data_IF_530029612046
#
_entry.id   IF_530029612046
#
_cell.length_a   1.000
_cell.length_b   1.000
_cell.length_c   1.000
_cell.angle_alpha   90.00
_cell.angle_beta   90.00
_cell.angle_gamma   90.00
#
_symmetry.space_group_name_H-M   'P 1'
#
loop_
_entity.id
_entity.type
_entity.pdbx_description
1 polymer ?
#
# COMPACT_ATOMS: atom_id res chain seq x y z
N UNK A 1 -32.93 0.29 -6.29
CA UNK A 1 -31.45 -0.68 -6.60
C UNK A 1 -31.29 -1.76 -5.56
N UNK A 2 -30.67 -2.82 -5.81
CA UNK A 2 -30.41 -3.98 -5.33
C UNK A 2 -28.62 -4.58 -5.56
N UNK A 3 -28.09 -4.91 -4.50
CA UNK A 3 -26.99 -5.06 -3.91
C UNK A 3 -26.79 -6.57 -3.44
N UNK A 4 -26.00 -7.16 -4.08
CA UNK A 4 -25.72 -8.37 -3.43
C UNK A 4 -23.93 -8.64 -3.75
N UNK A 5 -23.44 -9.40 -2.52
CA UNK A 5 -22.45 -10.06 -2.23
C UNK A 5 -21.97 -11.05 -2.98
N UNK A 6 -20.59 -11.26 -3.82
CA UNK A 6 -20.16 -12.45 -4.33
C UNK A 6 -18.70 -12.38 -3.77
N UNK A 7 -18.83 -14.13 -3.15
CA UNK A 7 -17.56 -14.18 -2.38
C UNK A 7 -16.70 -14.95 -3.74
N UNK A 8 -15.27 -14.12 -3.23
CA UNK A 8 -14.06 -14.52 -4.44
C UNK A 8 -12.92 -15.32 -3.44
N UNK A 9 -12.02 -15.99 -4.00
CA UNK A 9 -10.76 -16.24 -3.32
C UNK A 9 -9.78 -14.34 -3.13
N UNK A 10 -9.73 -14.53 -1.90
CA UNK A 10 -8.92 -13.73 -0.67
C UNK A 10 -7.59 -13.19 -1.92
N UNK A 11 -7.34 -11.59 -2.40
CA UNK A 11 -6.56 -11.17 -2.78
C UNK A 11 -6.77 -11.04 -4.64
N UNK A 12 -7.81 -11.74 -4.84
CA UNK A 12 -8.34 -11.74 -6.16
C UNK A 12 -9.56 -10.98 -6.86
N UNK A 13 -9.79 -10.11 -6.07
CA UNK A 13 -10.70 -8.93 -5.73
C UNK A 13 -11.14 -8.32 -7.13
N UNK A 14 -9.99 -7.65 -7.32
CA UNK A 14 -9.67 -6.86 -8.43
C UNK A 14 -9.79 -7.41 -9.57
N UNK A 15 -8.91 -8.85 -9.91
CA UNK A 15 -8.80 -9.45 -11.18
C UNK A 15 -10.54 -10.09 -11.41
N UNK A 16 -11.26 -10.09 -10.47
CA UNK A 16 -12.34 -11.03 -10.79
C UNK A 16 -13.21 -10.04 -11.23
N UNK A 17 -13.21 -8.53 -10.72
CA UNK A 17 -14.05 -7.37 -11.16
C UNK A 17 -13.64 -6.79 -12.60
N UNK A 18 -12.33 -7.43 -13.10
CA UNK A 18 -11.85 -6.88 -14.57
C UNK A 18 -12.68 -7.74 -15.46
N UNK A 19 -12.48 -9.38 -14.77
CA UNK A 19 -12.85 -10.67 -15.07
C UNK A 19 -14.30 -10.70 -16.04
N UNK A 20 -15.20 -9.64 -14.60
CA UNK A 20 -16.63 -9.78 -14.56
C UNK A 20 -17.09 -8.95 -15.73
N UNK A 21 -16.57 -7.93 -15.10
CA UNK A 21 -16.49 -6.89 -16.57
C UNK A 21 -16.84 -7.19 -18.27
N UNK A 22 -15.18 -8.29 -18.29
CA UNK A 22 -15.25 -8.51 -19.71
C UNK A 22 -16.01 -9.51 -20.32
N UNK A 23 -16.73 -9.92 -19.19
CA UNK A 23 -17.63 -11.40 -19.37
C UNK A 23 -18.82 -10.98 -19.78
N UNK A 24 -19.56 -10.11 -18.92
CA UNK A 24 -20.74 -9.48 -19.10
C UNK A 24 -20.87 -8.53 -20.21
N UNK A 25 -19.91 -7.43 -20.75
CA UNK A 25 -19.83 -6.73 -21.59
C UNK A 25 -19.44 -7.75 -23.07
N UNK A 26 -19.31 -8.66 -22.89
CA UNK A 26 -19.32 -9.63 -24.18
C UNK A 26 -20.42 -10.70 -23.79
N UNK A 27 -21.11 -10.75 -22.71
CA UNK A 27 -22.70 -11.15 -22.63
C UNK A 27 -23.69 -10.34 -23.20
N UNK A 28 -23.35 -8.78 -23.19
CA UNK A 28 -24.20 -7.89 -23.24
C UNK A 28 -25.14 -7.71 -22.25
N UNK A 29 -24.68 -7.77 -21.25
CA UNK A 29 -26.25 -8.47 -20.31
C UNK A 29 -26.08 -6.26 -19.44
N UNK A 30 -26.99 -6.01 -19.50
CA UNK A 30 -27.17 -4.51 -18.96
C UNK A 30 -27.49 -4.37 -17.79
N UNK A 31 -28.19 -5.71 -16.99
CA UNK A 31 -28.52 -5.48 -15.58
C UNK A 31 -27.50 -4.95 -14.34
N UNK A 32 -26.69 -5.63 -14.97
CA UNK A 32 -25.42 -4.78 -13.82
C UNK A 32 -25.07 -3.85 -13.93
N UNK A 33 -24.91 -2.77 -13.04
CA UNK A 33 -24.75 -1.33 -12.77
C UNK A 33 -23.14 -1.37 -12.40
N UNK A 34 -23.27 -1.68 -11.60
CA UNK A 34 -21.48 -1.33 -11.28
C UNK A 34 -21.07 -3.09 -10.20
N UNK A 35 -19.92 -2.94 -10.29
CA UNK A 35 -19.10 -3.69 -9.37
C UNK A 35 -18.28 -3.13 -8.38
N UNK A 36 -18.15 -3.31 -7.35
CA UNK A 36 -17.49 -2.63 -6.78
C UNK A 36 -16.54 -3.87 -5.64
N UNK A 37 -15.24 -3.97 -6.09
CA UNK A 37 -14.16 -4.20 -5.38
C UNK A 37 -13.90 -3.58 -4.38
N UNK A 38 -14.56 -2.29 -3.73
CA UNK A 38 -13.62 -1.49 -2.67
C UNK A 38 -12.34 -1.22 -3.01
N UNK A 39 -11.63 -1.10 -3.80
CA UNK A 39 -10.27 -0.86 -3.89
C UNK A 39 -9.74 0.89 -3.16
N UNK A 40 -8.68 0.30 -2.59
CA UNK A 40 -7.62 0.90 -2.05
C UNK A 40 -6.33 1.15 -2.61
N UNK A 41 -5.49 2.19 -2.29
CA UNK A 41 -4.30 2.31 -2.46
C UNK A 41 -3.63 2.54 -1.50
N UNK A 42 -2.31 2.01 -1.68
CA UNK A 42 -1.23 2.14 -0.49
C UNK A 42 0.21 3.02 -1.72
N UNK A 43 0.02 4.19 -1.44
CA UNK A 43 1.48 5.05 -2.29
C UNK A 43 2.62 4.84 -1.58
N UNK A 44 3.58 4.12 -2.45
CA UNK A 44 5.04 4.07 -1.40
C UNK A 44 6.09 4.86 -1.90
N UNK A 45 6.07 5.72 -0.90
CA UNK A 45 7.64 7.09 -0.99
C UNK A 45 8.79 6.39 -0.54
N UNK A 46 9.36 5.97 -2.11
CA UNK A 46 10.99 5.55 -1.80
C UNK A 46 11.96 7.46 -2.15
N UNK A 47 12.68 7.15 -1.81
CA UNK A 47 14.14 7.65 -1.64
C UNK A 47 14.79 8.16 -2.52
N UNK A 48 14.40 7.38 -3.91
CA UNK A 48 14.66 7.36 -5.12
C UNK A 48 13.86 7.59 -5.88
N UNK A 49 12.44 8.18 -5.62
CA UNK A 49 10.92 8.27 -6.89
C UNK A 49 11.49 9.84 -6.56
N UNK A 50 11.15 10.53 -7.91
CA UNK A 50 11.26 12.01 -8.46
C UNK A 50 9.72 12.81 -7.92
N UNK A 51 9.15 11.91 -8.45
CA UNK A 51 7.44 12.60 -8.15
C UNK A 51 6.65 11.46 -7.41
N UNK A 52 5.48 12.01 -6.67
CA UNK A 52 4.79 11.60 -5.76
C UNK A 52 3.26 11.65 -6.68
N UNK A 53 2.72 10.36 -7.09
CA UNK A 53 1.37 10.86 -7.54
C UNK A 53 0.50 10.66 -7.04
N UNK A 54 -0.58 11.53 -6.40
CA UNK A 54 -0.95 11.57 -5.24
C UNK A 54 -2.83 11.38 -5.77
N UNK A 55 -2.87 11.46 -7.00
CA UNK A 55 -3.98 11.10 -7.81
C UNK A 55 -4.55 10.08 -7.20
N UNK A 56 -5.56 10.06 -7.21
CA UNK A 56 -6.85 8.45 -7.81
C UNK A 56 -6.72 7.56 -8.76
N UNK A 57 -6.82 6.27 -8.07
CA UNK A 57 -6.42 5.25 -8.93
C UNK A 57 -6.74 5.64 -10.42
N UNK A 58 -6.36 5.16 -11.23
CA UNK A 58 -6.42 5.29 -12.82
C UNK A 58 -6.72 4.18 -13.09
N UNK A 59 -7.10 3.91 -14.68
CA UNK A 59 -7.26 2.33 -15.11
C UNK A 59 -5.67 1.61 -15.41
N UNK A 60 -4.69 3.21 -15.36
CA UNK A 60 -3.60 1.87 -15.93
C UNK A 60 -2.67 1.55 -14.84
N UNK A 61 -2.97 2.35 -13.56
CA UNK A 61 -2.73 1.98 -12.28
C UNK A 61 -3.04 0.41 -12.11
N UNK A 62 -4.31 -0.02 -12.35
CA UNK A 62 -4.95 -1.43 -11.65
C UNK A 62 -4.38 -2.43 -12.49
N UNK A 63 -4.13 -1.76 -14.00
CA UNK A 63 -3.66 -2.63 -15.58
C UNK A 63 -2.03 -3.39 -14.67
N UNK A 64 -1.46 -1.90 -14.43
CA UNK A 64 -0.22 -2.21 -14.12
C UNK A 64 -0.32 -3.21 -12.89
N UNK A 65 -0.58 -3.03 -11.38
CA UNK A 65 -1.21 -3.96 -10.52
C UNK A 65 -1.32 -5.12 -10.96
N UNK A 66 -2.25 -5.48 -11.53
CA UNK A 66 -2.37 -7.07 -12.40
C UNK A 66 -1.28 -7.75 -13.30
N UNK A 67 -0.95 -6.92 -13.87
CA UNK A 67 0.29 -7.45 -14.43
C UNK A 67 1.62 -8.07 -13.56
N UNK A 68 2.00 -6.80 -12.51
CA UNK A 68 2.82 -6.99 -11.81
C UNK A 68 2.26 -8.33 -10.86
N UNK A 69 1.07 -8.70 -10.35
CA UNK A 69 0.86 -9.87 -10.07
C UNK A 69 0.87 -11.22 -10.84
N UNK A 70 0.58 -10.91 -12.33
CA UNK A 70 0.64 -11.67 -12.83
C UNK A 70 2.43 -13.04 -12.95
N UNK A 71 3.26 -11.35 -13.18
CA UNK A 71 4.50 -11.63 -13.17
C UNK A 71 4.72 -12.68 -12.01
N UNK A 72 4.51 -12.02 -10.46
CA UNK A 72 4.67 -12.67 -9.78
C UNK A 72 4.14 -14.39 -9.43
N UNK A 73 3.22 -14.29 -9.96
CA UNK A 73 2.58 -15.66 -10.11
C UNK A 73 3.45 -16.70 -11.24
N UNK A 74 4.33 -15.58 -12.38
CA UNK A 74 4.55 -16.82 -12.89
C UNK A 74 6.21 -17.19 -12.49
N UNK A 75 6.44 -16.05 -11.40
CA UNK A 75 7.64 -16.41 -11.24
C UNK A 75 7.39 -17.54 -10.02
N UNK A 76 6.82 -17.12 -9.09
CA UNK A 76 6.59 -18.41 -8.20
C UNK A 76 6.33 -19.69 -8.53
N UNK A 77 5.26 -20.02 -9.50
CA UNK A 77 5.03 -21.28 -10.44
C UNK A 77 6.53 -21.75 -11.06
N UNK A 78 7.41 -20.41 -11.74
CA UNK A 78 8.84 -21.34 -12.03
C UNK A 78 9.61 -21.58 -10.92
N UNK A 79 9.76 -20.95 -9.79
CA UNK A 79 10.60 -21.70 -8.37
C UNK A 79 9.91 -22.84 -8.19
N UNK A 80 8.60 -23.62 -8.08
CA UNK A 80 7.92 -24.65 -7.58
C UNK A 80 8.21 -25.53 -8.52
N UNK A 81 8.76 -24.85 -9.98
CA UNK A 81 8.84 -26.14 -11.10
C UNK A 81 10.30 -26.71 -10.96
N UNK A 82 11.30 -24.88 -10.73
CA UNK A 82 12.72 -25.35 -10.41
C UNK A 82 12.80 -26.31 -9.19
N UNK A 83 12.29 -26.21 -8.09
CA UNK A 83 12.62 -26.92 -6.95
C UNK A 83 12.42 -28.52 -7.31
N UNK A 84 10.91 -28.90 -7.65
CA UNK A 84 10.67 -30.16 -8.47
C UNK A 84 11.59 -30.96 -9.38
N UNK A 85 12.22 -29.62 -10.32
CA UNK A 85 13.64 -30.46 -11.76
C UNK A 85 14.53 -30.92 -10.34
N UNK A 86 15.26 -30.01 -9.42
CA UNK A 86 16.47 -30.33 -9.05
C UNK A 86 16.25 -31.96 -8.26
N UNK A 87 15.17 -32.33 -8.00
CA UNK A 87 15.00 -34.21 -8.25
C UNK A 87 15.53 -35.34 -8.90
N UNK A 88 15.70 -34.48 -9.98
CA UNK A 88 15.64 -35.27 -11.39
C UNK A 88 17.49 -35.17 -11.36
N UNK A 89 18.35 -36.07 -12.16
CA UNK A 89 19.59 -35.82 -12.19
C UNK A 89 20.14 -35.93 -13.75
N UNK A 90 19.00 -36.23 -14.66
CA UNK A 90 19.28 -35.96 -16.09
C UNK A 90 19.74 -35.14 -16.68
N UNK A 91 20.20 -35.57 -17.85
CA UNK A 91 20.92 -34.35 -18.84
C UNK A 91 19.65 -33.11 -19.21
N UNK A 92 18.83 -33.58 -19.88
CA UNK A 92 17.72 -32.75 -19.99
C UNK A 92 16.94 -32.16 -19.15
N UNK A 93 16.65 -32.55 -17.85
CA UNK A 93 16.26 -31.97 -17.00
C UNK A 93 17.56 -30.93 -16.63
N UNK A 94 18.69 -31.47 -16.31
CA UNK A 94 19.61 -29.90 -16.20
C UNK A 94 19.75 -29.02 -17.26
N UNK A 95 19.58 -28.99 -18.33
CA UNK A 95 19.49 -27.87 -19.26
C UNK A 95 18.12 -27.04 -19.37
N UNK A 96 16.87 -27.85 -18.31
CA UNK A 96 15.76 -27.34 -18.33
C UNK A 96 16.18 -26.14 -17.47
N UNK A 97 16.84 -26.40 -16.04
CA UNK A 97 16.65 -26.10 -15.47
C UNK A 97 17.34 -24.62 -15.34
N UNK A 98 18.27 -24.49 -16.34
CA UNK A 98 19.20 -23.62 -16.81
C UNK A 98 17.86 -22.47 -17.79
N UNK A 99 17.12 -22.68 -18.60
CA UNK A 99 16.49 -22.18 -18.81
C UNK A 99 15.24 -21.61 -18.10
N UNK A 100 14.95 -22.31 -16.93
CA UNK A 100 14.28 -21.77 -15.96
C UNK A 100 14.68 -20.76 -15.02
N UNK A 101 16.31 -20.63 -14.80
CA UNK A 101 16.92 -19.75 -14.33
C UNK A 101 17.20 -18.30 -15.01
N UNK A 102 17.21 -18.66 -16.28
CA UNK A 102 17.35 -17.40 -17.12
C UNK A 102 15.82 -16.83 -17.48
N UNK A 103 14.73 -17.42 -17.33
CA UNK A 103 13.75 -17.10 -17.42
C UNK A 103 13.14 -15.87 -15.94
N UNK A 104 13.89 -17.11 -14.63
CA UNK A 104 13.01 -16.46 -13.32
C UNK A 104 14.05 -14.87 -13.02
N UNK A 105 15.67 -14.87 -14.05
CA UNK A 105 16.38 -13.59 -14.18
C UNK A 105 15.65 -12.69 -14.75
N UNK A 106 15.32 -12.31 -15.74
CA UNK A 106 14.65 -11.90 -17.00
C UNK A 106 12.92 -11.31 -16.43
N UNK A 107 12.52 -12.10 -15.81
CA UNK A 107 10.91 -11.53 -14.83
C UNK A 107 11.74 -10.67 -13.76
N UNK A 108 12.50 -11.26 -13.20
CA UNK A 108 13.05 -10.67 -11.70
C UNK A 108 13.43 -9.27 -12.24
N UNK A 109 13.90 -8.82 -13.37
CA UNK A 109 14.63 -8.24 -14.28
C UNK A 109 13.16 -7.10 -14.64
N UNK A 110 12.22 -7.64 -15.26
CA UNK A 110 10.98 -6.69 -16.10
C UNK A 110 10.48 -6.54 -14.44
N UNK A 111 10.01 -7.12 -13.46
CA UNK A 111 9.62 -7.02 -12.22
C UNK A 111 10.10 -5.67 -11.21
N UNK A 112 11.34 -5.34 -11.13
CA UNK A 112 12.05 -4.42 -10.57
C UNK A 112 11.80 -3.01 -11.53
N UNK A 113 11.35 -2.99 -13.12
CA UNK A 113 11.67 -2.12 -14.08
C UNK A 113 9.96 -1.58 -13.41
N UNK A 114 9.11 -2.86 -13.64
CA UNK A 114 7.38 -1.90 -13.60
C UNK A 114 7.26 -1.54 -11.34
N UNK A 115 8.16 -2.10 -10.98
CA UNK A 115 7.95 -1.59 -9.56
C UNK A 115 8.61 -0.14 -9.22
N UNK A 116 9.01 0.30 -10.10
CA UNK A 116 10.08 1.64 -9.93
C UNK A 116 8.81 2.57 -9.98
N UNK A 117 7.51 2.25 -10.27
CA UNK A 117 5.68 3.59 -10.11
C UNK A 117 4.63 2.97 -8.94
N UNK A 118 5.00 2.14 -8.33
CA UNK A 118 3.81 0.94 -7.71
C UNK A 118 3.24 1.68 -6.50
N UNK A 119 1.96 2.67 -6.90
CA UNK A 119 0.84 2.70 -5.88
C UNK A 119 0.71 0.76 -5.50
N UNK A 120 0.30 0.50 -4.27
CA UNK A 120 -0.05 -0.52 -3.89
C UNK A 120 -1.59 -1.36 -4.16
N UNK A 121 -2.26 -1.63 -4.74
CA UNK A 121 -3.34 -1.60 -4.49
C UNK A 121 -3.91 -2.85 -3.78
N UNK A 122 -4.84 -2.12 -3.14
CA UNK A 122 -5.46 -3.62 -1.67
C UNK A 122 -6.88 -3.54 -1.82
N UNK A 123 -8.01 -4.36 -1.63
CA UNK A 123 -8.73 -4.62 -1.25
C UNK A 123 -9.25 -3.87 -0.37
N UNK A 124 -10.69 -3.70 0.49
CA UNK A 124 -10.60 -3.24 1.61
C UNK A 124 -11.34 -4.50 2.56
N UNK A 125 -12.22 -5.18 1.73
CA UNK A 125 -12.71 -6.33 1.96
C UNK A 125 -11.84 -7.61 1.25
N UNK A 126 -11.13 -8.10 2.28
CA UNK A 126 -10.76 -9.57 1.40
C UNK A 126 -11.91 -10.78 1.52
N UNK A 127 -11.95 -11.39 0.26
CA UNK A 127 -12.81 -12.27 -0.06
C UNK A 127 -14.09 -11.94 -0.65
N UNK A 128 -14.29 -10.45 -1.08
CA UNK A 128 -15.76 -10.29 -1.43
C UNK A 128 -15.88 -9.01 -2.53
N UNK A 129 -16.78 -9.37 -3.00
CA UNK A 129 -17.43 -8.07 -3.89
C UNK A 129 -18.72 -7.82 -4.06
N UNK A 130 -18.64 -6.63 -4.05
CA UNK A 130 -20.63 -5.94 -4.05
C UNK A 130 -21.01 -5.87 -6.21
N UNK A 131 -21.91 -6.63 -6.24
CA UNK A 131 -22.77 -6.15 -7.71
C UNK A 131 -24.00 -5.13 -7.07
N UNK A 132 -24.11 -4.38 -7.60
CA UNK A 132 -25.17 -3.43 -8.06
C UNK A 132 -26.02 -3.52 -8.85
N UNK A 133 -27.37 -4.32 -9.24
CA UNK A 133 -27.97 -4.14 -10.17
C UNK A 133 -28.74 -2.98 -10.14
N UNK A 134 -29.50 -2.94 -11.95
CA UNK A 134 -30.58 -2.15 -12.42
C UNK A 134 -31.37 -2.20 -11.42
N UNK A 135 -32.06 -3.20 -11.51
CA UNK A 135 -33.95 -3.34 -11.15
C UNK A 135 -33.65 -4.25 -9.86
N UNK A 136 -34.66 -3.96 -9.32
CA UNK A 136 -35.24 -4.44 -7.78
C UNK A 136 -35.81 -6.19 -7.78
N UNK A 137 -34.18 -6.90 -7.84
CA UNK A 137 -34.40 -8.23 -7.60
C UNK A 137 -34.25 -8.44 -6.11
N UNK A 138 -35.59 -9.65 -5.86
CA UNK A 138 -35.29 -10.27 -4.57
C UNK A 138 -34.12 -11.02 -4.18
N UNK A 139 -34.04 -11.66 -5.37
CA UNK A 139 -33.01 -12.84 -5.13
C UNK A 139 -31.94 -12.36 -6.52
N UNK A 140 -31.06 -13.16 -6.25
CA UNK A 140 -30.10 -12.99 -7.47
C UNK A 140 -30.14 -13.91 -8.47
N UNK A 141 -30.61 -13.31 -9.73
CA UNK A 141 -30.71 -13.89 -10.89
C UNK A 141 -29.65 -14.96 -11.54
N UNK A 142 -30.38 -15.94 -11.93
CA UNK A 142 -29.58 -17.59 -12.27
C UNK A 142 -29.05 -17.17 -13.29
N UNK A 143 -29.47 -16.55 -14.98
CA UNK A 143 -28.28 -16.10 -15.77
C UNK A 143 -27.14 -15.58 -15.29
N UNK A 144 -27.40 -14.50 -14.38
CA UNK A 144 -26.57 -13.60 -13.99
C UNK A 144 -25.50 -14.34 -13.17
N UNK A 145 -25.47 -15.19 -12.83
CA UNK A 145 -25.26 -16.37 -11.38
C UNK A 145 -24.66 -17.56 -12.09
N UNK A 146 -24.56 -18.07 -13.72
CA UNK A 146 -24.17 -18.67 -14.37
C UNK A 146 -22.73 -17.94 -14.83
N UNK A 147 -22.85 -16.61 -15.42
CA UNK A 147 -21.76 -15.54 -15.86
C UNK A 147 -20.90 -15.65 -14.42
N UNK A 148 -21.60 -15.35 -13.73
CA UNK A 148 -20.65 -15.05 -12.44
C UNK A 148 -19.43 -16.06 -12.16
N UNK A 149 -20.47 -17.14 -11.56
CA UNK A 149 -19.96 -18.76 -11.47
C UNK A 149 -18.80 -19.11 -12.11
N UNK A 150 -18.93 -18.72 -14.07
CA UNK A 150 -18.01 -19.00 -14.87
C UNK A 150 -16.21 -18.29 -14.64
N UNK A 151 -16.67 -17.00 -14.24
CA UNK A 151 -15.31 -15.85 -13.36
C UNK A 151 -14.62 -16.92 -12.96
N UNK A 152 -12.82 -17.31 -12.91
CA UNK A 152 -12.21 -18.07 -12.38
C UNK A 152 -12.02 -17.22 -10.93
N UNK A 153 -11.76 -18.09 -9.60
CA UNK A 153 -11.69 -17.10 -8.61
C UNK A 153 -12.84 -16.73 -7.67
N UNK A 154 -14.08 -16.89 -8.60
CA UNK A 154 -15.34 -16.75 -8.06
C UNK A 154 -15.53 -18.22 -6.97
N UNK A 155 -15.99 -18.30 -5.61
CA UNK A 155 -16.18 -19.55 -5.32
C UNK A 155 -18.15 -19.54 -4.63
N UNK A 156 -18.78 -18.49 -4.80
CA UNK A 156 -19.80 -18.32 -4.02
C UNK A 156 -20.60 -17.04 -3.91
N UNK A 157 -22.16 -17.31 -3.76
CA UNK A 157 -22.75 -16.34 -3.01
C UNK A 157 -23.08 -16.40 -1.86
N UNK A 158 -22.78 -15.96 -0.40
CA UNK A 158 -22.87 -16.13 0.80
C UNK A 158 -25.04 -16.05 0.93
N UNK A 159 -25.31 -14.96 0.32
CA UNK A 159 -26.77 -15.01 0.20
C UNK A 159 -27.07 -14.79 -0.80
N UNK A 160 -28.20 -15.52 -1.35
CA UNK A 160 -29.02 -15.51 -2.73
C UNK A 160 -29.95 -14.09 -2.45
N UNK A 161 -30.40 -13.86 -1.22
CA UNK A 161 -31.42 -12.44 -0.87
C UNK A 161 -30.44 -11.00 -1.11
N UNK A 162 -31.60 -9.88 -1.77
CA UNK A 162 -30.82 -8.73 -1.87
C UNK A 162 -30.27 -8.11 -0.18
N UNK A 163 -29.05 -7.58 -0.55
CA UNK A 163 -28.70 -6.57 1.08
C UNK A 163 -29.85 -5.74 0.81
N UNK A 164 -30.14 -5.19 2.42
CA UNK A 164 -30.92 -4.24 2.75
C UNK A 164 -30.21 -2.95 2.52
N UNK A 165 -30.69 -1.70 1.97
CA UNK A 165 -30.17 -0.71 1.70
C UNK A 165 -29.17 0.07 3.04
N UNK A 166 -30.04 0.09 4.05
CA UNK A 166 -29.87 0.29 5.95
C UNK A 166 -28.80 -0.55 5.71
N UNK A 167 -28.40 -1.81 5.42
CA UNK A 167 -26.73 -2.38 5.48
C UNK A 167 -26.16 -1.82 4.96
N UNK A 168 -26.03 -1.78 3.26
CA UNK A 168 -24.94 -1.00 2.37
C UNK A 168 -24.78 0.39 2.63
N UNK A 169 -25.76 1.28 3.42
CA UNK A 169 -25.16 2.56 4.00
C UNK A 169 -24.26 2.62 4.80
N UNK A 170 -24.82 1.86 6.12
CA UNK A 170 -23.80 1.44 7.25
C UNK A 170 -22.78 0.98 7.01
N UNK A 171 -22.73 -0.28 5.82
CA UNK A 171 -21.47 -0.64 5.68
C UNK A 171 -20.50 0.61 5.18
N UNK A 172 -21.04 1.49 4.28
CA UNK A 172 -19.70 2.01 3.28
C UNK A 172 -20.09 3.65 4.42
N UNK A 173 -20.43 3.63 5.45
CA UNK A 173 -20.47 4.95 6.90
C UNK A 173 -18.85 4.23 7.68
N UNK A 174 -18.83 2.95 7.72
CA UNK A 174 -17.66 2.27 8.84
C UNK A 174 -16.40 1.90 7.77
N UNK A 175 -16.86 1.39 6.57
CA UNK A 175 -15.96 0.79 5.74
C UNK A 175 -14.27 2.42 5.29
N UNK A 176 -13.52 2.20 6.09
CA UNK A 176 -12.67 3.48 5.23
C UNK A 176 -12.22 3.10 4.00
N UNK A 177 -12.55 3.97 3.24
CA UNK A 177 -11.83 3.90 1.38
C UNK A 177 -10.70 4.59 1.53
N UNK A 178 -10.22 4.93 2.97
CA UNK A 178 -8.94 6.32 2.22
C UNK A 178 -7.45 5.82 2.58
N UNK A 179 -6.82 5.84 1.01
CA UNK A 179 -5.84 5.95 0.94
C UNK A 179 -5.11 5.96 2.08
N UNK A 180 -3.43 5.20 1.84
CA UNK A 180 -2.87 5.21 2.79
C UNK A 180 -1.25 5.48 1.85
N UNK A 181 0.04 6.10 2.82
CA UNK A 181 0.89 6.60 2.38
C UNK A 181 1.92 5.97 3.12
N UNK A 182 2.94 5.22 2.28
CA UNK A 182 3.78 4.39 3.43
C UNK A 182 5.10 5.38 3.05
N UNK A 183 5.67 5.77 4.09
CA UNK A 183 7.05 6.20 3.84
C UNK A 183 8.36 5.49 4.65
N UNK A 184 9.51 5.37 3.52
CA UNK A 184 10.76 4.71 4.20
C UNK A 184 11.31 5.63 4.31
N UNK A 185 12.01 5.05 5.60
CA UNK A 185 13.05 6.03 6.06
C UNK A 185 14.70 5.24 6.28
N UNK A 186 15.83 6.43 6.85
CA UNK A 186 16.97 5.74 6.42
C UNK A 186 17.46 4.24 7.52
N UNK A 187 18.58 3.52 6.90
CA UNK A 187 18.71 1.57 7.39
C UNK A 187 19.11 2.24 8.88
N UNK A 188 18.56 1.49 9.91
CA UNK A 188 19.06 0.84 11.42
C UNK A 188 20.28 0.81 11.44
N UNK A 189 21.63 1.36 11.41
CA UNK A 189 22.60 0.81 11.46
C UNK A 189 22.39 0.32 12.95
N UNK A 190 23.58 -1.19 12.91
CA UNK A 190 23.52 -1.91 14.38
C UNK A 190 24.19 -0.81 15.14
N UNK A 191 23.98 -1.07 16.42
CA UNK A 191 24.55 -0.52 17.73
C UNK A 191 26.13 -0.23 17.68
N UNK A 192 26.65 -1.20 17.07
CA UNK A 192 28.16 -1.18 16.43
C UNK A 192 28.46 0.41 15.88
N UNK A 193 27.58 0.16 14.31
CA UNK A 193 28.16 0.68 13.18
C UNK A 193 27.49 1.80 14.04
N UNK A 194 26.29 1.56 14.50
CA UNK A 194 25.99 3.66 14.67
C UNK A 194 26.78 4.33 15.24
N UNK A 195 28.03 3.88 16.11
CA UNK A 195 29.02 4.30 17.27
C UNK A 195 30.16 4.90 16.27
N UNK A 196 30.22 3.65 15.94
CA UNK A 196 31.19 3.99 14.38
C UNK A 196 30.97 4.97 13.72
N UNK A 197 30.30 4.95 12.81
CA UNK A 197 29.48 6.13 11.89
C UNK A 197 29.32 7.86 13.15
N UNK A 198 28.78 7.37 13.99
CA UNK A 198 28.67 9.05 15.32
C UNK A 198 30.15 9.17 15.20
N UNK A 199 31.38 8.67 15.30
CA UNK A 199 32.68 9.06 16.04
C UNK A 199 33.26 9.59 14.40
N UNK A 200 32.97 9.03 13.47
CA UNK A 200 33.40 9.26 12.26
C UNK A 200 32.73 10.89 11.82
N UNK A 201 31.90 10.60 11.93
CA UNK A 201 30.87 12.27 11.48
C UNK A 201 31.10 13.38 12.54
N UNK A 202 31.78 12.74 14.13
CA UNK A 202 31.81 14.01 14.85
C UNK A 202 33.09 14.46 14.74
N UNK A 203 34.01 13.10 14.26
CA UNK A 203 35.52 14.09 13.56
C UNK A 203 35.71 14.46 12.63
N UNK A 204 34.87 14.37 11.68
CA UNK A 204 34.72 15.71 10.45
C UNK A 204 34.01 16.52 10.74
N UNK A 205 33.05 17.11 11.71
CA UNK A 205 32.66 18.04 11.89
C UNK A 205 33.40 18.54 12.95
N UNK A 206 34.19 18.18 13.58
CA UNK A 206 35.50 18.97 14.15
C UNK A 206 37.03 19.59 13.41
N UNK A 207 36.52 18.94 12.36
CA UNK A 207 37.11 19.36 11.07
C UNK A 207 36.91 20.53 10.73
N UNK A 208 35.50 20.73 9.83
CA UNK A 208 35.21 21.94 9.47
C UNK A 208 34.09 23.07 10.49
N UNK A 209 34.37 23.02 11.61
CA UNK A 209 34.06 24.03 12.89
C UNK A 209 33.96 25.46 12.27
N UNK A 210 32.36 25.82 12.79
CA UNK A 210 31.93 27.38 12.44
C UNK A 210 31.59 27.69 10.75
N UNK A 211 31.44 26.18 9.77
CA UNK A 211 30.80 26.59 8.85
C UNK A 211 29.78 25.84 8.71
N UNK A 212 28.89 26.03 7.42
CA UNK A 212 27.32 25.96 7.59
C UNK A 212 27.70 24.00 7.27
N UNK A 213 28.88 23.76 6.87
CA UNK A 213 29.03 22.46 6.71
C UNK A 213 28.86 21.21 7.92
N UNK A 214 29.58 22.10 9.12
CA UNK A 214 29.17 21.51 10.44
C UNK A 214 27.93 21.21 10.93
N UNK A 215 27.12 21.81 10.13
CA UNK A 215 25.81 21.98 11.07
C UNK A 215 24.91 20.95 9.98
N UNK A 216 25.38 20.47 8.81
CA UNK A 216 24.87 19.12 7.97
C UNK A 216 25.11 18.02 8.69
N UNK A 217 26.51 18.09 9.14
CA UNK A 217 27.23 17.17 9.77
C UNK A 217 26.74 16.99 11.05
N UNK A 218 26.29 17.34 11.79
CA UNK A 218 25.60 17.42 13.24
C UNK A 218 24.25 17.16 13.23
N UNK A 219 23.16 17.75 11.71
CA UNK A 219 22.25 17.50 11.59
C UNK A 219 22.40 15.60 11.38
N UNK A 220 23.07 15.34 10.73
CA UNK A 220 23.27 13.87 10.31
C UNK A 220 23.47 12.50 11.71
N UNK A 221 24.10 13.41 12.96
CA UNK A 221 24.00 13.03 14.05
C UNK A 221 22.63 12.49 14.79
N UNK A 222 21.89 13.74 15.02
CA UNK A 222 20.53 13.65 15.43
C UNK A 222 19.73 12.58 14.58
N UNK A 223 20.10 12.71 13.50
CA UNK A 223 19.22 11.58 12.60
C UNK A 223 19.59 9.95 13.17
N UNK A 224 20.34 10.05 13.24
CA UNK A 224 21.27 8.55 13.77
C UNK A 224 20.96 8.13 14.99
N UNK A 225 20.36 9.53 15.78
CA UNK A 225 19.67 9.16 17.39
C UNK A 225 18.44 9.28 17.42
N UNK A 226 17.89 9.45 16.05
CA UNK A 226 16.24 9.43 16.20
C UNK A 226 15.48 8.64 15.86
N UNK A 227 15.13 7.48 17.09
CA UNK A 227 14.20 6.25 16.83
C UNK A 227 12.67 6.97 16.13
N UNK A 228 12.57 7.36 14.92
CA UNK A 228 11.08 7.14 14.25
C UNK A 228 9.89 6.22 14.74
N UNK A 229 10.15 4.97 14.79
CA UNK A 229 9.26 4.39 15.60
C UNK A 229 8.63 4.09 16.99
N UNK A 230 9.73 4.41 18.11
CA UNK A 230 9.40 4.69 19.22
C UNK A 230 8.71 6.56 19.46
N UNK A 231 9.43 7.32 18.64
CA UNK A 231 9.06 8.62 18.83
C UNK A 231 7.54 8.36 18.21
N UNK A 232 7.05 8.08 17.65
CA UNK A 232 5.92 7.99 16.73
C UNK A 232 4.66 7.07 18.18
N UNK A 233 4.98 6.42 18.80
CA UNK A 233 4.34 5.57 19.27
C UNK A 233 4.36 6.27 20.60
N UNK A 234 5.47 7.47 21.29
CA UNK A 234 5.48 7.84 22.23
C UNK A 234 4.56 9.14 22.11
N UNK A 235 4.18 9.66 20.77
CA UNK A 235 3.86 11.06 20.36
C UNK A 235 1.60 10.49 20.35
N UNK A 236 1.53 9.20 19.75
CA UNK A 236 0.56 8.70 19.70
C UNK A 236 -0.19 8.40 21.53
N UNK A 237 -0.04 7.98 22.18
CA UNK A 237 0.44 7.69 23.88
C UNK A 237 -0.09 9.21 24.37
N UNK A 238 0.79 10.09 23.99
CA UNK A 238 0.23 11.78 24.47
C UNK A 238 -0.83 12.35 24.10
N UNK A 239 -1.46 11.93 23.32
CA UNK A 239 -3.09 12.18 22.55
C UNK A 239 -3.79 12.76 23.50
N UNK A 240 -4.27 13.20 24.03
CA UNK A 240 -5.89 13.28 24.35
C UNK A 240 -6.96 12.90 23.88
N UNK A 241 -7.69 12.34 24.48
CA UNK A 241 -8.66 11.29 24.31
C UNK A 241 -9.64 12.16 23.75
N UNK A 242 -9.98 13.28 23.76
CA UNK A 242 -10.85 14.77 23.55
C UNK A 242 -10.46 15.16 21.74
N UNK A 243 -9.52 14.55 21.75
CA UNK A 243 -8.59 15.21 20.00
C UNK A 243 -9.47 14.88 18.97
N UNK A 244 -9.76 15.68 18.30
CA UNK A 244 -10.72 15.04 16.87
C UNK A 244 -9.81 14.20 16.23
N UNK A 245 -8.32 14.68 15.88
CA UNK A 245 -7.00 13.63 15.06
C UNK A 245 -7.30 12.30 15.45
N UNK A 246 -7.39 11.98 17.11
CA UNK A 246 -7.30 10.99 17.18
C UNK A 246 -7.38 9.47 16.53
N UNK A 247 -8.18 9.72 16.12
CA UNK A 247 -8.91 8.69 15.04
C UNK A 247 -7.68 8.23 13.45
N UNK A 248 -7.25 9.17 13.52
CA UNK A 248 -6.41 9.40 12.03
C UNK A 248 -4.86 8.99 12.59
N UNK A 249 -4.95 9.21 13.54
CA UNK A 249 -2.74 9.06 14.29
C UNK A 249 -3.40 7.53 14.92
N UNK A 250 -4.42 7.18 15.24
CA UNK A 250 -4.14 6.12 15.78
C UNK A 250 -4.21 4.96 14.62
N UNK A 251 -4.52 5.54 13.24
CA UNK A 251 -4.32 4.64 11.92
C UNK A 251 -2.87 4.57 11.56
N UNK A 252 -1.94 5.85 11.93
CA UNK A 252 -0.79 5.71 11.57
C UNK A 252 0.11 4.80 12.18
N UNK A 253 0.57 3.65 11.44
CA UNK A 253 1.64 2.27 11.77
C UNK A 253 3.16 2.44 11.57
N UNK A 254 4.11 2.46 12.53
CA UNK A 254 5.11 2.55 11.83
C UNK A 254 5.47 1.51 12.45
N UNK A 255 6.61 0.95 12.00
CA UNK A 255 7.13 -0.67 12.29
C UNK A 255 8.91 -0.72 11.44
N UNK A 256 9.73 -1.59 11.57
CA UNK A 256 10.70 -1.80 11.23
C UNK A 256 10.81 -2.67 10.20
N UNK A 257 11.11 -2.63 9.00
CA UNK A 257 10.82 -3.72 7.78
C UNK A 257 12.41 -4.19 6.89
N UNK A 258 13.15 -5.03 6.83
CA UNK A 258 14.35 -4.92 6.52
C UNK A 258 15.18 -3.86 6.86
N UNK A 259 15.61 -3.88 8.46
CA UNK A 259 16.49 -2.36 9.30
C UNK A 259 16.16 -1.42 8.65
N UNK A 260 14.55 -1.03 7.90
CA UNK A 260 14.59 0.58 7.52
C UNK A 260 13.76 0.58 8.13
N UNK A 261 13.66 1.84 9.06
CA UNK A 261 12.12 2.53 9.67
C UNK A 261 11.13 3.01 8.51
N UNK A 262 9.86 2.18 8.73
CA UNK A 262 8.76 2.74 7.82
C UNK A 262 7.48 2.96 8.65
N UNK A 263 6.76 4.01 7.85
CA UNK A 263 5.58 5.15 8.50
C UNK A 263 4.59 4.65 7.41
N UNK A 264 3.40 4.12 7.82
CA UNK A 264 2.18 4.15 7.18
C UNK A 264 1.02 4.81 7.65
N UNK A 265 0.56 5.99 7.30
CA UNK A 265 -0.24 7.12 7.41
C UNK A 265 -1.48 6.99 5.96
N UNK A 266 -2.83 7.43 6.85
CA UNK A 266 -3.64 7.87 6.07
C UNK A 266 -3.30 9.08 5.08
N UNK A 267 -3.88 9.18 3.91
CA UNK A 267 -3.27 10.01 2.87
C UNK A 267 -3.65 11.30 3.44
N UNK A 268 -4.83 11.63 4.04
CA UNK A 268 -5.42 12.97 4.58
C UNK A 268 -4.42 13.41 5.49
N UNK A 269 -3.69 12.60 6.52
CA UNK A 269 -2.70 13.39 7.28
C UNK A 269 -1.61 14.12 6.80
N UNK A 270 -0.86 12.56 5.73
CA UNK A 270 0.20 12.94 4.69
C UNK A 270 -0.33 14.70 4.26
N UNK A 271 -1.22 14.55 3.62
CA UNK A 271 -1.76 16.14 2.87
C UNK A 271 -1.54 17.49 4.48
N UNK A 272 -1.66 17.04 5.18
CA UNK A 272 -1.69 17.92 6.45
C UNK A 272 -0.55 18.30 6.64
N UNK A 273 0.75 17.12 6.43
CA UNK A 273 1.73 17.55 6.90
C UNK A 273 2.98 18.13 6.00
N UNK A 274 1.87 18.34 4.83
CA UNK A 274 2.95 18.64 3.54
C UNK A 274 1.82 19.16 2.72
N UNK A 275 2.12 20.16 2.60
CA UNK A 275 1.24 21.65 1.35
C UNK A 275 1.90 21.22 0.18
N UNK A 276 0.81 21.51 -0.61
CA UNK A 276 0.71 21.09 -2.71
C UNK A 276 2.29 21.17 -3.17
N UNK A 277 2.85 22.57 -2.62
CA UNK A 277 4.25 22.91 -2.85
C UNK A 277 5.02 22.20 -2.79
N UNK A 278 5.12 21.85 -1.06
CA UNK A 278 5.95 21.02 -0.55
C UNK A 278 6.19 19.91 -0.65
N UNK A 279 5.27 18.62 -1.38
CA UNK A 279 4.87 18.03 -2.32
C UNK A 279 6.13 17.70 -3.26
N UNK A 280 6.37 18.50 -4.05
CA UNK A 280 7.08 18.89 -5.24
C UNK A 280 8.39 18.65 -5.01
N UNK A 281 8.91 19.31 -3.87
CA UNK A 281 9.91 19.69 -3.31
C UNK A 281 10.56 18.40 -2.30
N UNK A 282 9.42 17.74 -2.39
CA UNK A 282 9.77 16.93 -0.59
C UNK A 282 11.06 15.97 -0.88
N UNK A 283 11.56 15.81 -1.82
CA UNK A 283 12.77 14.60 -2.46
C UNK A 283 13.98 15.04 -1.35
N UNK A 284 14.58 15.98 -1.52
CA UNK A 284 15.99 16.77 -1.18
C UNK A 284 15.78 16.98 0.31
N UNK A 285 14.97 16.37 1.13
CA UNK A 285 14.67 16.27 2.38
C UNK A 285 13.80 15.82 3.55
N UNK A 286 14.00 14.32 2.92
CA UNK A 286 13.86 13.24 3.74
C UNK A 286 14.51 13.02 4.57
N UNK A 287 14.15 13.77 5.92
CA UNK A 287 15.22 13.91 7.13
C UNK A 287 13.75 13.33 8.27
N UNK A 288 14.06 12.23 8.88
CA UNK A 288 13.48 11.63 9.83
C UNK A 288 13.27 13.01 10.97
N UNK A 289 13.88 13.57 11.30
CA UNK A 289 13.60 14.98 12.22
C UNK A 289 12.83 15.86 11.65
N UNK A 290 12.82 16.21 10.60
CA UNK A 290 11.99 16.87 9.93
C UNK A 290 10.68 16.68 9.75
N UNK A 291 10.13 15.39 9.46
CA UNK A 291 9.03 14.71 9.50
C UNK A 291 8.75 14.20 10.76
N UNK A 292 9.35 13.86 11.86
CA UNK A 292 8.64 13.94 13.31
C UNK A 292 8.50 15.44 14.32
N UNK A 293 9.42 16.42 13.34
CA UNK A 293 8.55 17.89 13.77
C UNK A 293 7.67 18.58 13.39
N UNK A 294 7.30 18.32 11.62
CA UNK A 294 6.28 18.62 11.17
C UNK A 294 4.98 17.73 12.18
N UNK A 295 4.80 16.32 11.98
CA UNK A 295 3.97 15.37 12.68
C UNK A 295 3.86 15.67 14.22
N UNK A 296 4.76 16.33 14.90
CA UNK A 296 4.63 16.97 15.94
C UNK A 296 3.68 18.53 16.45
N UNK A 297 4.07 18.97 15.05
CA UNK A 297 3.45 20.19 14.69
C UNK A 297 1.75 20.09 14.77
N UNK A 298 1.05 19.17 14.50
CA UNK A 298 -0.01 19.02 13.69
C UNK A 298 -0.88 18.53 15.25
N UNK A 299 -0.29 17.49 15.59
CA UNK A 299 -0.78 17.48 16.86
C UNK A 299 -0.78 18.16 18.23
N UNK A 300 -0.07 19.46 18.58
CA UNK A 300 -0.25 20.97 18.41
C UNK A 300 -0.97 21.55 18.46
N UNK A 301 -1.12 21.70 16.95
CA UNK A 301 -2.09 22.99 16.70
C UNK A 301 -3.68 22.31 16.73
N UNK A 302 -4.13 21.00 16.88
CA UNK A 302 -5.12 20.82 17.04
C UNK A 302 -5.30 20.93 18.50
N UNK A 303 -4.58 20.45 19.64
CA UNK A 303 -4.40 20.68 20.92
C UNK A 303 -5.23 22.07 21.38
N UNK A 304 -4.58 23.02 20.52
CA UNK A 304 -5.10 24.66 21.13
C UNK A 304 -6.14 25.16 20.49
N UNK A 305 -6.81 24.44 19.22
CA UNK A 305 -7.95 24.80 18.83
C UNK A 305 -9.18 24.63 19.98
N UNK A 306 -9.03 23.20 20.80
CA UNK A 306 -10.19 22.88 21.76
C UNK A 306 -10.08 23.89 23.43
N UNK A 307 -9.01 24.53 22.83
CA UNK A 307 -9.37 25.20 24.26
C UNK A 307 -9.04 26.49 24.22
N UNK A 308 -9.70 26.83 23.26
CA UNK A 308 -10.42 28.31 22.80
C UNK A 308 -11.77 28.75 22.64
N UNK A 309 -12.65 27.59 23.03
CA UNK A 309 -13.59 27.21 22.76
C UNK A 309 -14.89 27.23 24.64
#
# INVERSE_FOLDING_TARGET
>A
MTYFVVQVRSGAEIEVKNMLNTVLNRAGDSMVRAIYAMETFTEIIRDDSTAVDLSELNLEDISEHLYVKRIQAGLNNLRIACDKLKEYKDANSLALLETYKDSIRGLSKELRKVRKNTKRISSVISGYILVELNVDFYYFPDNLWHLVKSVPNVTGIPSKYNVPQEEVDTFFQQVDITPEVEMQFEELLSSEEAVEVRNEILHEANKVVGTDEEKVLLGKIDIIATDVVESINEMKNDIDSSNSIKRNVERCKAFIRRKRQTVVMPLDIFLNLYNDIEVQSFFLAQNSFGFLKRFRTILCRHDKMVSME
#
